data_IF_528743264822
#
_entry.id   IF_528743264822
#
_cell.length_a   1.000
_cell.length_b   1.000
_cell.length_c   1.000
_cell.angle_alpha   90.00
_cell.angle_beta   90.00
_cell.angle_gamma   90.00
#
_symmetry.space_group_name_H-M   'P 1'
#
loop_
_entity.id
_entity.type
_entity.pdbx_description
1 polymer ?
#
# COMPACT_ATOMS: atom_id res chain seq x y z
N UNK A 1 13.14 -1.72 -28.49
CA UNK A 1 12.59 -2.37 -27.87
C UNK A 1 12.54 -1.34 -26.64
N UNK A 2 13.54 -1.02 -25.80
CA UNK A 2 14.03 -0.20 -25.36
C UNK A 2 13.71 0.92 -25.64
N UNK A 3 13.33 2.15 -26.63
CA UNK A 3 13.43 3.19 -26.90
C UNK A 3 11.56 3.34 -26.45
N UNK A 4 10.93 2.13 -27.03
CA UNK A 4 9.30 2.40 -26.98
C UNK A 4 9.35 2.57 -25.45
N UNK A 5 10.06 2.06 -24.28
CA UNK A 5 9.58 1.95 -23.16
C UNK A 5 10.20 3.12 -22.35
N UNK A 6 11.37 3.67 -22.78
CA UNK A 6 11.95 4.83 -22.69
C UNK A 6 10.58 6.07 -22.73
N UNK A 7 10.54 6.19 -24.00
CA UNK A 7 9.08 6.93 -24.17
C UNK A 7 8.25 7.21 -23.29
N UNK A 8 7.43 5.84 -23.16
CA UNK A 8 6.02 5.68 -22.57
C UNK A 8 6.88 6.18 -20.69
N UNK A 9 7.67 5.72 -20.32
CA UNK A 9 8.09 6.26 -18.65
C UNK A 9 8.33 7.47 -18.98
N UNK A 10 8.76 8.55 -19.81
CA UNK A 10 9.14 9.62 -19.92
C UNK A 10 7.88 10.73 -19.99
N UNK A 11 6.94 10.26 -20.53
CA UNK A 11 5.50 10.63 -20.95
C UNK A 11 4.80 10.31 -19.86
N UNK A 12 5.10 9.21 -18.67
CA UNK A 12 4.38 9.18 -17.85
C UNK A 12 5.04 9.68 -16.54
N UNK A 13 5.79 10.66 -16.53
CA UNK A 13 6.68 11.26 -15.37
C UNK A 13 5.25 12.18 -15.02
N UNK A 14 5.07 12.80 -15.24
CA UNK A 14 4.50 14.02 -14.37
C UNK A 14 3.36 13.11 -13.81
N UNK A 15 2.37 11.88 -14.57
CA UNK A 15 1.75 11.77 -14.20
C UNK A 15 2.02 10.57 -12.77
N UNK A 16 3.79 10.67 -12.67
CA UNK A 16 4.26 9.90 -11.69
C UNK A 16 4.38 10.44 -10.65
N UNK A 17 4.74 11.81 -10.59
CA UNK A 17 5.31 12.67 -9.69
C UNK A 17 3.91 13.08 -9.29
N UNK A 18 3.15 12.95 -9.60
CA UNK A 18 1.48 13.63 -9.30
C UNK A 18 1.16 12.49 -8.30
N UNK A 19 1.16 11.26 -8.52
CA UNK A 19 0.69 10.11 -7.46
C UNK A 19 1.80 9.87 -6.52
N UNK A 20 3.05 10.17 -6.63
CA UNK A 20 3.97 10.39 -5.79
C UNK A 20 3.43 11.32 -4.82
N UNK A 21 3.22 12.40 -4.98
CA UNK A 21 3.21 13.84 -4.41
C UNK A 21 1.59 13.62 -3.40
N UNK A 22 0.59 12.72 -4.62
CA UNK A 22 -0.59 12.65 -3.49
C UNK A 22 -0.53 11.57 -1.94
N UNK A 23 0.21 10.52 -2.33
CA UNK A 23 0.64 9.73 -1.30
C UNK A 23 1.32 10.20 -0.55
N UNK A 24 2.54 11.26 -0.76
CA UNK A 24 2.78 12.25 0.74
C UNK A 24 1.79 13.12 1.58
N UNK A 25 0.87 13.70 0.23
CA UNK A 25 0.11 14.53 1.05
C UNK A 25 -1.15 13.44 1.57
N UNK A 26 -1.30 12.64 1.51
CA UNK A 26 -2.47 11.52 1.67
C UNK A 26 -1.86 11.13 3.52
N UNK A 27 -0.78 10.76 3.24
CA UNK A 27 0.67 10.29 4.50
C UNK A 27 0.56 11.56 5.68
N UNK A 28 0.48 13.03 5.11
CA UNK A 28 1.05 14.22 5.93
C UNK A 28 -1.16 14.19 6.74
N UNK A 29 -1.83 13.94 5.67
CA UNK A 29 -3.18 14.26 6.35
C UNK A 29 -4.12 13.54 7.12
N UNK A 30 -3.31 11.81 6.91
CA UNK A 30 -3.32 10.85 8.12
C UNK A 30 -2.86 11.25 9.45
N UNK A 31 -1.74 11.63 9.26
CA UNK A 31 -1.08 11.96 10.63
C UNK A 31 -1.64 13.45 11.14
N UNK A 32 -2.11 14.11 10.61
CA UNK A 32 -2.71 15.22 11.20
C UNK A 32 -4.45 14.82 11.79
N UNK A 33 -4.77 14.08 11.13
CA UNK A 33 -6.17 13.09 11.27
C UNK A 33 -5.97 12.45 12.76
N UNK A 34 -4.79 11.58 12.40
CA UNK A 34 -4.07 10.34 13.81
C UNK A 34 -4.04 11.70 15.24
N UNK A 35 -3.38 12.76 15.06
CA UNK A 35 -3.53 13.65 16.16
C UNK A 35 -4.93 14.28 16.33
N UNK A 36 -5.45 14.81 16.03
CA UNK A 36 -7.25 15.19 16.23
C UNK A 36 -7.47 13.91 16.38
N UNK A 37 -7.69 12.75 16.16
CA UNK A 37 -8.24 11.58 16.60
C UNK A 37 -8.19 10.95 18.29
N UNK A 38 -6.84 11.02 18.43
CA UNK A 38 -6.31 10.97 19.75
C UNK A 38 -6.68 12.04 21.41
N UNK A 39 -6.69 13.33 20.38
CA UNK A 39 -7.45 14.49 21.55
C UNK A 39 -8.36 14.29 21.48
N UNK A 40 -9.12 13.55 20.28
CA UNK A 40 -11.00 13.78 20.34
C UNK A 40 -10.73 12.39 21.56
N UNK A 41 -10.67 11.44 21.65
CA UNK A 41 -10.54 9.77 22.61
C UNK A 41 -10.03 10.48 23.65
N UNK A 42 -8.92 10.87 23.94
CA UNK A 42 -8.68 11.65 25.42
C UNK A 42 -9.46 12.32 26.20
N UNK A 43 -10.06 12.92 25.39
CA UNK A 43 -11.62 13.97 25.88
C UNK A 43 -12.88 13.20 26.08
N UNK A 44 -12.50 11.78 25.16
CA UNK A 44 -14.21 11.19 25.88
C UNK A 44 -13.69 10.20 26.73
N UNK A 45 -12.44 9.43 26.78
CA UNK A 45 -12.11 8.74 27.66
C UNK A 45 -12.24 9.20 29.11
N UNK A 46 -12.09 11.01 29.55
CA UNK A 46 -12.21 11.16 30.75
C UNK A 46 -13.60 11.59 30.82
N UNK A 47 -14.45 12.44 29.91
CA UNK A 47 -16.14 12.80 30.43
C UNK A 47 -16.55 11.14 30.38
N UNK A 48 -16.68 10.60 29.79
CA UNK A 48 -17.76 9.19 29.90
C UNK A 48 -18.21 8.46 30.86
N UNK A 49 -16.66 8.37 31.99
CA UNK A 49 -17.20 8.16 33.46
C UNK A 49 -17.51 9.44 34.28
N UNK A 50 -17.61 10.29 33.87
CA UNK A 50 -17.74 11.49 34.82
C UNK A 50 -19.72 11.85 34.27
N UNK A 51 -20.37 11.34 33.25
CA UNK A 51 -21.24 11.46 32.99
C UNK A 51 -22.03 10.36 33.15
N UNK A 52 -21.76 9.22 33.33
CA UNK A 52 -22.43 8.09 34.00
C UNK A 52 -22.78 8.46 35.79
N UNK A 53 -22.65 9.84 36.26
CA UNK A 53 -22.36 9.57 37.86
C UNK A 53 -23.14 10.92 38.01
N UNK A 54 -23.49 11.68 37.38
CA UNK A 54 -24.24 13.22 37.92
C UNK A 54 -25.42 13.25 37.00
N UNK A 55 -25.83 14.13 37.61
CA UNK A 55 -27.92 14.11 37.25
C UNK A 55 -27.88 15.54 36.37
N UNK A 56 -26.59 16.50 36.65
CA UNK A 56 -26.60 17.19 35.43
C UNK A 56 -26.56 17.02 34.26
N UNK A 57 -26.96 16.30 33.49
CA UNK A 57 -26.81 15.01 32.24
C UNK A 57 -26.84 16.01 31.08
N UNK A 58 -27.42 17.83 31.18
CA UNK A 58 -28.10 17.56 29.36
C UNK A 58 -26.81 18.20 28.70
N UNK A 59 -25.91 19.56 29.60
CA UNK A 59 -24.96 20.17 28.19
C UNK A 59 -23.83 19.06 27.93
N UNK A 60 -23.42 18.71 29.11
CA UNK A 60 -22.27 17.72 29.30
C UNK A 60 -22.29 16.29 28.29
N UNK A 61 -23.57 15.83 28.15
CA UNK A 61 -23.89 15.26 26.99
C UNK A 61 -23.58 15.08 25.74
N UNK A 62 -24.15 16.48 25.17
CA UNK A 62 -24.17 17.22 23.76
C UNK A 62 -22.64 17.45 23.20
N UNK A 63 -22.10 18.35 24.46
CA UNK A 63 -20.83 18.33 23.85
C UNK A 63 -20.20 17.26 24.18
N UNK A 64 -20.00 15.80 24.89
CA UNK A 64 -19.39 14.72 24.82
C UNK A 64 -19.87 13.83 23.38
N UNK A 65 -21.22 14.05 22.76
CA UNK A 65 -21.54 13.42 21.33
C UNK A 65 -21.20 14.05 20.33
N UNK A 66 -21.44 15.79 20.75
CA UNK A 66 -20.40 16.08 19.54
C UNK A 66 -18.85 15.55 19.21
N UNK A 67 -18.21 15.04 20.34
CA UNK A 67 -16.80 14.88 20.39
C UNK A 67 -16.81 13.71 19.77
N UNK A 68 -17.85 12.81 20.95
CA UNK A 68 -17.98 11.25 19.28
C UNK A 68 -17.87 11.16 18.56
N UNK A 69 -18.70 12.45 17.94
CA UNK A 69 -19.09 12.66 16.32
C UNK A 69 -17.82 12.47 15.50
N UNK A 70 -17.04 13.89 15.84
CA UNK A 70 -15.85 14.14 15.94
C UNK A 70 -14.79 12.34 15.32
N UNK A 71 -14.55 12.06 16.41
CA UNK A 71 -13.64 10.88 16.85
C UNK A 71 -14.08 9.96 15.80
N UNK A 72 -14.98 9.68 15.70
CA UNK A 72 -15.79 8.77 14.57
C UNK A 72 -15.56 9.30 12.78
N UNK A 73 -15.39 10.72 12.67
CA UNK A 73 -14.86 11.36 11.59
C UNK A 73 -13.91 10.84 11.57
N UNK A 74 -12.62 11.66 12.50
CA UNK A 74 -10.85 10.92 12.35
C UNK A 74 -10.74 9.68 12.06
N UNK A 75 -11.45 8.97 12.63
CA UNK A 75 -11.28 7.69 11.99
C UNK A 75 -11.35 6.49 10.57
N UNK A 76 -12.55 7.33 10.00
CA UNK A 76 -12.67 7.40 8.72
C UNK A 76 -12.23 7.68 8.08
N UNK A 77 -11.67 9.40 8.41
CA UNK A 77 -10.68 9.84 7.71
C UNK A 77 -9.19 9.13 7.38
N UNK A 78 -9.14 8.59 8.33
CA UNK A 78 -8.18 7.89 8.71
C UNK A 78 -7.87 6.99 7.32
N UNK A 79 -9.04 5.84 7.33
CA UNK A 79 -9.25 4.64 7.16
C UNK A 79 -9.51 5.25 4.95
N UNK A 80 -10.26 6.57 5.16
CA UNK A 80 -10.42 6.91 3.72
C UNK A 80 -9.04 6.97 3.23
N UNK A 81 -8.19 8.00 3.77
CA UNK A 81 -6.47 7.82 3.16
C UNK A 81 -5.86 6.92 2.90
N UNK A 82 -5.89 6.21 3.96
CA UNK A 82 -4.92 4.83 3.90
C UNK A 82 -5.23 4.31 2.79
N UNK A 83 -6.48 3.84 2.14
CA UNK A 83 -6.81 3.80 1.00
C UNK A 83 -6.92 4.47 -0.28
N UNK A 84 -6.77 5.73 -0.29
CA UNK A 84 -6.08 6.50 -1.07
C UNK A 84 -4.85 6.30 -1.51
N UNK A 85 -4.06 6.25 -0.23
CA UNK A 85 -2.28 5.86 -0.43
C UNK A 85 -2.22 4.64 -1.11
N UNK A 86 -3.08 3.66 -1.03
CA UNK A 86 -3.14 2.13 -1.42
C UNK A 86 -2.85 2.41 -3.26
N UNK A 87 -4.53 3.11 -3.24
CA UNK A 87 -4.23 3.29 -5.13
C UNK A 87 -3.79 3.76 -5.25
N UNK A 88 -3.04 4.81 -4.87
CA UNK A 88 -1.88 5.64 -5.58
C UNK A 88 -0.54 4.61 -5.74
N UNK A 89 -0.36 4.03 -4.42
CA UNK A 89 0.94 3.36 -4.67
C UNK A 89 0.34 2.04 -5.57
N UNK A 90 -0.54 1.66 -5.99
CA UNK A 90 -1.11 0.66 -6.68
C UNK A 90 -0.67 0.99 -8.51
N UNK A 91 -1.42 2.02 -8.62
CA UNK A 91 -1.21 2.78 -9.94
C UNK A 91 0.21 3.39 -9.96
N UNK A 92 1.13 4.03 -9.29
CA UNK A 92 2.74 3.36 -9.67
C UNK A 92 2.96 2.17 -9.76
N UNK A 93 2.80 1.60 -9.31
CA UNK A 93 3.44 -0.54 -9.79
C UNK A 93 3.20 -0.61 -10.84
N UNK A 94 1.56 0.10 -11.04
CA UNK A 94 0.89 -0.84 -12.43
C UNK A 94 1.75 0.12 -13.71
N UNK A 95 2.26 1.26 -14.01
CA UNK A 95 2.96 2.79 -14.34
C UNK A 95 3.99 1.16 -14.86
N UNK A 96 4.96 1.21 -13.17
CA UNK A 96 6.25 0.37 -13.43
C UNK A 96 6.21 -0.82 -13.75
N UNK A 97 5.56 -1.67 -13.87
CA UNK A 97 5.31 -3.19 -14.45
C UNK A 97 4.90 -2.98 -16.00
N UNK A 98 4.52 -2.10 -16.42
CA UNK A 98 3.69 -1.66 -17.51
C UNK A 98 4.78 -1.41 -18.16
N UNK A 99 6.00 0.04 -17.97
CA UNK A 99 7.43 0.02 -18.40
C UNK A 99 7.93 -1.34 -19.11
N UNK A 100 8.19 -2.38 -17.95
CA UNK A 100 9.14 -3.17 -17.62
C UNK A 100 8.59 -4.26 -18.69
N UNK A 101 7.39 -4.10 -18.76
CA UNK A 101 6.45 -5.33 -19.76
C UNK A 101 6.65 -4.61 -21.07
N UNK A 102 6.70 -3.52 -21.90
CA UNK A 102 7.09 -2.78 -22.79
C UNK A 102 8.75 -2.60 -23.45
N UNK A 103 9.43 -2.88 -22.01
CA UNK A 103 10.64 -3.11 -23.10
C UNK A 103 11.20 -4.88 -23.19
N UNK A 104 10.42 -5.49 -22.09
CA UNK A 104 11.14 -7.33 -21.79
C UNK A 104 10.03 -7.58 -22.01
N UNK A 105 9.26 -7.46 -21.93
CA UNK A 105 7.87 -8.58 -22.25
C UNK A 105 7.63 -9.39 -20.94
N UNK A 106 8.32 -10.39 -20.80
CA UNK A 106 8.01 -11.15 -19.47
C UNK A 106 8.50 -10.82 -18.03
N UNK A 107 8.33 -10.80 -17.26
CA UNK A 107 8.77 -10.80 -16.06
C UNK A 107 10.26 -11.47 -16.10
N UNK A 108 10.66 -12.72 -16.27
CA UNK A 108 11.60 -13.84 -16.35
C UNK A 108 12.58 -12.40 -17.33
N UNK A 109 12.45 -11.89 -18.46
CA UNK A 109 13.56 -11.53 -18.96
C UNK A 109 13.91 -10.17 -18.65
N UNK A 110 13.13 -9.25 -17.76
CA UNK A 110 13.44 -8.34 -17.32
C UNK A 110 14.39 -8.11 -16.24
N UNK A 111 15.67 -7.15 -16.11
CA UNK A 111 16.67 -7.32 -15.33
C UNK A 111 16.01 -7.28 -13.62
N UNK A 112 16.71 -7.50 -12.71
CA UNK A 112 16.22 -7.82 -11.11
C UNK A 112 15.97 -7.00 -10.20
N UNK A 113 17.49 -6.03 -11.12
CA UNK A 113 17.73 -4.15 -10.36
C UNK A 113 18.38 -4.90 -9.00
N UNK A 114 18.45 -4.11 -7.67
CA UNK A 114 18.81 -3.98 -6.57
C UNK A 114 18.16 -5.12 -5.70
N UNK A 115 18.63 -6.19 -5.07
CA UNK A 115 18.44 -7.23 -3.77
C UNK A 115 17.75 -6.28 -2.71
N UNK A 116 16.77 -6.42 -2.18
CA UNK A 116 15.97 -6.02 -1.09
C UNK A 116 15.01 -7.04 -0.75
N UNK A 117 15.03 -7.15 0.78
CA UNK A 117 14.70 -7.77 1.56
C UNK A 117 14.49 -9.63 1.30
N UNK A 118 15.54 -10.29 0.69
CA UNK A 118 16.06 -11.48 0.27
C UNK A 118 15.44 -11.72 -1.25
N UNK A 119 14.67 -10.60 -1.78
CA UNK A 119 14.04 -10.40 -2.97
C UNK A 119 14.64 -9.54 -3.84
N UNK A 120 14.14 -8.73 -5.13
CA UNK A 120 14.79 -8.02 -6.35
C UNK A 120 13.78 -6.94 -6.28
N UNK A 121 13.87 -5.70 -6.74
CA UNK A 121 13.27 -5.03 -7.18
C UNK A 121 12.35 -5.17 -8.16
N UNK A 122 12.49 -5.82 -9.46
CA UNK A 122 11.43 -6.27 -10.75
C UNK A 122 10.66 -7.31 -10.31
N UNK A 123 10.89 -8.02 -9.26
CA UNK A 123 10.39 -8.98 -8.72
C UNK A 123 8.79 -8.28 -7.32
N UNK A 124 9.44 -7.17 -6.68
CA UNK A 124 8.46 -6.39 -5.74
C UNK A 124 7.48 -5.32 -6.51
N UNK A 125 8.22 -5.49 -7.94
CA UNK A 125 7.29 -4.12 -8.92
C UNK A 125 5.85 -5.21 -9.44
N UNK A 126 6.50 -5.92 -9.59
CA UNK A 126 5.56 -7.57 -10.33
C UNK A 126 4.35 -8.12 -9.66
N UNK A 127 5.08 -8.44 -8.35
CA UNK A 127 3.72 -9.23 -7.72
C UNK A 127 3.35 -8.26 -6.55
N UNK A 128 3.74 -7.10 -6.33
CA UNK A 128 3.16 -6.13 -5.84
C UNK A 128 1.67 -5.38 -6.24
N UNK A 129 2.53 -5.33 -7.40
CA UNK A 129 1.29 -4.98 -8.68
C UNK A 129 0.38 -5.69 -8.81
N UNK A 130 0.41 -7.54 -8.82
CA UNK A 130 -0.55 -8.12 -9.05
C UNK A 130 -1.55 -8.65 -7.52
N UNK A 131 -0.90 -8.70 -6.27
CA UNK A 131 -1.09 -8.37 -5.38
C UNK A 131 -1.98 -6.88 -5.04
N UNK A 132 -1.58 -5.58 -5.46
CA UNK A 132 -2.51 -4.90 -5.09
C UNK A 132 -4.02 -4.43 -5.43
N UNK A 133 -3.80 -5.13 -6.93
CA UNK A 133 -5.45 -5.41 -7.64
C UNK A 133 -5.85 -6.38 -7.95
N UNK A 134 -5.33 -7.74 -6.86
CA UNK A 134 -6.29 -9.31 -6.70
C UNK A 134 -6.31 -9.42 -5.39
N UNK A 135 -5.85 -8.45 -4.52
CA UNK A 135 -5.59 -9.16 -2.84
C UNK A 135 -6.75 -10.35 -2.68
N UNK A 136 -8.16 -9.56 -2.68
CA UNK A 136 -9.48 -10.01 -2.33
C UNK A 136 -9.41 -11.66 -2.86
N UNK A 137 -8.82 -12.01 -4.15
CA UNK A 137 -8.66 -13.18 -4.45
C UNK A 137 -7.02 -14.05 -4.07
N UNK A 138 -6.50 -13.74 -3.08
CA UNK A 138 -5.35 -14.50 -2.71
C UNK A 138 -5.67 -15.66 -2.22
N UNK A 139 -5.45 -16.76 -2.90
CA UNK A 139 -5.12 -18.22 -2.67
C UNK A 139 -3.64 -18.86 -1.75
N UNK A 140 -3.64 -18.72 -0.70
CA UNK A 140 -2.61 -19.18 0.04
C UNK A 140 -2.64 -20.66 -0.20
N UNK A 141 -3.03 -21.47 -0.78
CA UNK A 141 -2.64 -23.17 -0.80
C UNK A 141 -3.00 -22.95 -2.20
N UNK A 142 -2.84 -24.54 -2.79
CA UNK A 142 -3.56 -25.11 -4.05
C UNK A 142 -4.83 -25.56 -4.37
N UNK A 143 -5.74 -24.79 -4.88
CA UNK A 143 -6.68 -25.91 -5.07
C UNK A 143 -6.61 -27.24 -5.48
N UNK A 144 -6.85 -27.84 -4.86
CA UNK A 144 -6.95 -29.41 -5.48
C UNK A 144 -8.60 -30.08 -5.65
N UNK A 145 -8.24 -31.09 -6.35
CA UNK A 145 -9.86 -32.04 -7.17
C UNK A 145 -9.98 -33.25 -5.95
N UNK A 146 -10.69 -33.79 -5.92
CA UNK A 146 -11.14 -35.18 -5.23
C UNK A 146 -9.99 -36.30 -5.05
N UNK A 147 -9.10 -36.22 -6.02
CA UNK A 147 -8.11 -37.00 -6.60
C UNK A 147 -6.94 -36.39 -6.14
N UNK A 148 -6.52 -35.01 -5.23
CA UNK A 148 -5.42 -34.57 -4.64
C UNK A 148 -4.92 -34.11 -5.99
N UNK A 149 -5.13 -34.05 -7.28
CA UNK A 149 -4.36 -33.23 -7.89
C UNK A 149 -4.97 -31.54 -8.24
N UNK A 150 -4.05 -30.91 -8.27
CA UNK A 150 -3.82 -29.35 -7.94
C UNK A 150 -4.56 -29.27 -9.17
N UNK A 151 -6.24 -28.02 -9.29
CA UNK A 151 -6.40 -27.77 -10.23
C UNK A 151 -5.63 -25.74 -10.81
N UNK A 152 -5.43 -25.49 -9.64
CA UNK A 152 -4.87 -24.33 -9.30
C UNK A 152 -3.79 -24.00 -8.01
N UNK A 153 -2.84 -23.27 -8.97
CA UNK A 153 -1.56 -23.43 -8.09
C UNK A 153 -2.22 -22.07 -6.76
N UNK A 154 -1.11 -21.66 -6.01
CA UNK A 154 -1.01 -20.32 -5.10
C UNK A 154 -1.41 -19.18 -6.08
N UNK A 155 -1.75 -18.25 -5.09
CA UNK A 155 -1.10 -16.92 -6.25
C UNK A 155 -0.18 -16.50 -6.25
N UNK A 156 0.36 -15.72 -7.43
CA UNK A 156 1.85 -15.92 -8.01
C UNK A 156 3.07 -14.65 -6.77
N UNK A 157 1.89 -14.06 -6.27
CA UNK A 157 2.89 -13.23 -5.41
C UNK A 157 3.42 -13.54 -3.74
N UNK A 158 2.52 -14.93 -3.35
CA UNK A 158 2.81 -15.40 -2.12
C UNK A 158 3.91 -15.87 -1.42
N UNK A 159 4.56 -16.23 -2.42
CA UNK A 159 5.56 -16.95 -2.03
C UNK A 159 6.79 -15.54 -1.62
N UNK A 160 6.68 -15.06 -2.36
CA UNK A 160 7.02 -13.45 -1.57
C UNK A 160 7.42 -12.40 -0.67
N UNK A 161 5.92 -12.68 -0.60
CA UNK A 161 5.27 -12.06 0.25
C UNK A 161 5.19 -12.72 1.90
N UNK A 162 5.39 -14.28 1.95
CA UNK A 162 5.64 -14.98 3.05
C UNK A 162 6.89 -14.75 3.21
N UNK A 163 7.71 -14.99 2.47
CA UNK A 163 9.58 -14.72 2.91
C UNK A 163 9.50 -13.01 3.27
N UNK A 164 8.74 -12.13 2.43
CA UNK A 164 8.97 -10.55 3.26
C UNK A 164 8.48 -10.60 5.09
N UNK A 165 7.25 -10.95 4.89
CA UNK A 165 6.46 -10.98 6.37
C UNK A 165 7.74 -12.04 7.21
N UNK A 166 8.28 -13.05 6.85
CA UNK A 166 8.88 -13.96 7.91
C UNK A 166 10.26 -12.82 8.10
N UNK A 167 11.01 -12.03 7.36
CA UNK A 167 11.67 -10.86 7.71
C UNK A 167 11.10 -10.03 8.64
N UNK A 168 10.09 -9.10 8.60
CA UNK A 168 9.22 -8.17 8.81
C UNK A 168 7.91 -8.82 9.49
N UNK A 169 7.64 -9.65 10.21
CA UNK A 169 6.13 -10.43 11.27
C UNK A 169 5.57 -9.15 11.45
N UNK A 170 4.00 -9.36 10.60
CA UNK A 170 3.34 -8.77 11.45
C UNK A 170 2.87 -7.43 9.63
N UNK A 171 4.12 -7.10 9.05
CA UNK A 171 3.73 -6.02 7.90
C UNK A 171 3.30 -6.71 6.43
N UNK A 172 3.47 -7.89 6.35
CA UNK A 172 3.38 -8.28 5.13
C UNK A 172 2.35 -9.67 5.11
N UNK A 173 1.54 -9.62 6.45
CA UNK A 173 0.44 -10.46 6.53
C UNK A 173 -0.25 -10.85 5.72
N UNK A 174 -0.68 -12.14 5.14
CA UNK A 174 -1.78 -12.15 4.10
C UNK A 174 -2.68 -13.31 4.62
N UNK A 175 -3.80 -12.82 5.43
CA UNK A 175 -4.50 -13.17 6.03
C UNK A 175 -6.39 -12.37 5.77
N UNK A 176 -7.35 -13.32 6.15
CA UNK A 176 -8.26 -12.36 5.72
C UNK A 176 -8.64 -11.66 7.31
N UNK A 177 -9.10 -10.31 6.81
CA UNK A 177 -9.16 -9.25 5.41
C UNK A 177 -8.48 -9.22 4.78
N UNK A 178 -8.20 -9.84 3.90
CA UNK A 178 -7.41 -8.99 2.67
C UNK A 178 -7.26 -7.69 2.59
N UNK A 179 -6.21 -7.26 2.14
CA UNK A 179 -5.56 -5.29 2.16
C UNK A 179 -4.60 -5.34 1.07
N UNK A 180 -4.66 -4.59 0.28
CA UNK A 180 -3.52 -4.38 -0.79
C UNK A 180 -2.37 -3.96 0.30
N UNK A 181 -1.35 -4.30 -0.22
CA UNK A 181 -0.08 -4.06 0.13
C UNK A 181 1.18 -3.24 -0.58
N UNK A 182 0.50 -2.70 -2.26
CA UNK A 182 0.99 -1.61 -2.57
C UNK A 182 1.94 -1.10 -1.49
N UNK A 183 1.60 0.06 -0.98
CA UNK A 183 2.38 0.88 0.18
C UNK A 183 3.18 -0.06 0.94
N UNK A 184 3.47 -0.93 0.97
CA UNK A 184 3.78 -1.97 2.03
C UNK A 184 5.40 -2.62 1.18
N UNK A 185 4.83 -2.57 -0.11
CA UNK A 185 6.11 -2.44 -1.16
C UNK A 185 6.71 -1.42 -1.45
N UNK A 186 6.08 -0.12 -1.69
CA UNK A 186 6.69 1.04 -1.95
C UNK A 186 8.14 1.46 -1.03
N UNK A 187 7.11 1.21 -0.10
CA UNK A 187 8.15 1.47 1.69
C UNK A 187 9.47 0.48 1.41
N UNK A 188 9.40 -0.66 1.40
CA UNK A 188 10.52 -1.68 1.36
C UNK A 188 11.40 -1.33 -0.19
N UNK A 189 11.08 -0.55 -1.14
CA UNK A 189 11.80 0.08 -2.31
C UNK A 189 12.32 1.15 -1.87
N UNK A 190 12.25 1.42 -0.79
CA UNK A 190 12.20 2.95 0.19
C UNK A 190 11.76 4.10 -1.39
N UNK A 191 10.53 3.63 -2.15
CA UNK A 191 9.77 4.78 -2.97
C UNK A 191 8.88 6.10 -2.40
N UNK A 192 8.55 5.35 -1.48
CA UNK A 192 7.07 6.32 -0.66
C UNK A 192 7.70 7.64 -0.43
N UNK A 193 9.06 7.76 0.02
CA UNK A 193 9.27 8.86 0.68
C UNK A 193 10.47 9.71 -0.76
N UNK A 194 11.05 9.05 -1.61
CA UNK A 194 12.13 9.50 -1.81
C UNK A 194 11.85 8.82 -3.73
N UNK A 195 10.98 10.38 -4.55
CA UNK A 195 11.08 10.32 -5.66
C UNK A 195 12.29 9.78 -6.90
N UNK A 196 13.41 10.37 -6.09
CA UNK A 196 14.13 10.64 -7.05
C UNK A 196 14.96 8.36 -7.31
N UNK A 197 15.21 7.63 -5.88
CA UNK A 197 15.70 7.16 -6.04
C UNK A 197 14.40 6.21 -6.72
N UNK A 198 12.80 6.49 -7.14
CA UNK A 198 12.05 5.36 -7.89
C UNK A 198 12.49 5.86 -9.04
N UNK A 199 12.87 6.91 -9.48
CA UNK A 199 12.98 7.26 -10.51
C UNK A 199 14.73 6.62 -11.15
N UNK A 200 15.36 6.57 -10.35
CA UNK A 200 17.12 5.89 -10.58
C UNK A 200 16.52 4.34 -10.93
N UNK A 201 15.92 3.94 -10.08
CA UNK A 201 15.23 2.39 -9.71
C UNK A 201 14.66 1.91 -11.29
N UNK A 202 13.85 2.77 -11.49
CA UNK A 202 13.67 2.48 -12.84
C UNK A 202 14.07 2.65 -14.49
N UNK A 203 15.10 3.73 -13.76
CA UNK A 203 15.97 4.29 -15.15
C UNK A 203 17.21 2.83 -15.12
N UNK A 204 17.56 2.47 -14.14
CA UNK A 204 18.43 1.68 -14.29
C UNK A 204 17.87 0.22 -14.62
N UNK A 205 16.43 -0.03 -14.61
CA UNK A 205 15.53 -1.20 -14.53
C UNK A 205 15.52 -1.36 -16.31
N UNK A 206 14.96 0.24 -16.74
CA UNK A 206 15.04 -0.24 -17.92
C UNK A 206 16.49 0.18 -19.11
N UNK A 207 17.70 0.30 -18.19
CA UNK A 207 18.57 0.29 -18.78
C UNK A 207 19.18 1.82 -19.64
N UNK A 208 18.49 2.57 -18.92
CA UNK A 208 18.74 4.28 -19.08
C UNK A 208 19.84 4.44 -18.55
N UNK A 209 21.22 5.04 -19.12
CA UNK A 209 22.38 5.41 -18.57
C UNK A 209 21.49 6.74 -18.03
N UNK A 210 21.96 6.71 -16.57
CA UNK A 210 21.95 8.17 -15.88
C UNK A 210 23.37 8.93 -15.66
#
# INVERSE_FOLDING_TARGET
MNDQANKYFNQAQMMLLDLHSSILRHLMATQSMEEARQDNQDTVDLFDGVVQRDVLRDVCSVGLDRVKLKLNGNIRAIETYGVLVDIAAGALLQISKQALSIAYGKRENAPTGASVSSTCVRDLIWHGRNQSMHYEETRLMPLRNEKGKVITGCSSWVEIFQKLNDQRPGRFEMSPPYRSLAKDVLDTLEWTYDYTKFERDMRHLLGICT
#
